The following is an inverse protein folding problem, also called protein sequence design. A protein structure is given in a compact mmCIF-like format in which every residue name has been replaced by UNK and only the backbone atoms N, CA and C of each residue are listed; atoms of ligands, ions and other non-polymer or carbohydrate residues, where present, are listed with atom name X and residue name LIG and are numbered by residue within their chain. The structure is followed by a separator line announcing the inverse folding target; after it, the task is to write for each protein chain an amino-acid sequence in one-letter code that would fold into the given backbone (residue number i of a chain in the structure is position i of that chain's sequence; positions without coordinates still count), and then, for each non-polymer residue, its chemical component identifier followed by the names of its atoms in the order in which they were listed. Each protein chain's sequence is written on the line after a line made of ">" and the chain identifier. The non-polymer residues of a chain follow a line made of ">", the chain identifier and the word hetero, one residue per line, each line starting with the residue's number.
data_IF_231009365806
#
_entry.id   IF_231009365806
#
_cell.length_a   1.000
_cell.length_b   1.000
_cell.length_c   1.000
_cell.angle_alpha   90.00
_cell.angle_beta   90.00
_cell.angle_gamma   90.00
#
_symmetry.space_group_name_H-M   'P 1'
#
loop_
_entity.id
_entity.type
_entity.pdbx_description
1 polymer ?
#
# COMPACT_ATOMS: atom_id res chain seq x y z
N UNK A 1 3.71 -22.70 3.34
CA UNK A 1 3.49 -22.20 4.17
C UNK A 1 2.41 -21.68 3.60
N UNK A 2 1.41 -21.46 3.90
CA UNK A 2 0.04 -20.87 3.47
C UNK A 2 0.78 -19.00 3.79
N UNK A 3 0.97 -18.44 2.78
CA UNK A 3 1.14 -16.61 2.74
C UNK A 3 -0.11 -16.07 3.61
N UNK A 4 -1.05 -16.24 3.97
CA UNK A 4 -1.90 -15.74 4.67
C UNK A 4 -1.95 -14.11 4.01
N UNK A 5 -2.25 -14.20 2.83
CA UNK A 5 -2.73 -12.64 2.44
C UNK A 5 -3.81 -12.48 3.30
N UNK A 6 -3.74 -10.88 4.70
CA UNK A 6 -5.33 -10.76 4.91
C UNK A 6 -6.33 -10.31 3.94
N UNK A 7 -6.73 -10.80 4.12
CA UNK A 7 -8.24 -10.45 3.75
C UNK A 7 -8.65 -8.84 3.49
N UNK A 8 -8.10 -7.39 3.00
CA UNK A 8 -8.59 -6.82 2.91
C UNK A 8 -10.38 -6.39 2.64
N UNK A 9 -11.13 -5.99 3.90
CA UNK A 9 -12.61 -5.61 4.02
C UNK A 9 -12.83 -4.21 3.06
N UNK A 10 -12.03 -3.32 2.40
CA UNK A 10 -11.93 -2.28 2.02
C UNK A 10 -12.00 -0.92 3.23
N UNK A 11 -13.00 -1.71 4.14
CA UNK A 11 -12.94 -0.47 5.22
C UNK A 11 -11.83 0.35 6.01
N UNK A 12 -10.17 -0.80 6.09
CA UNK A 12 -9.02 -0.07 6.74
C UNK A 12 -8.60 0.49 6.22
N UNK A 13 -7.95 1.93 7.22
CA UNK A 13 -6.96 3.06 6.43
C UNK A 13 -5.65 2.45 6.20
N UNK A 14 -5.19 2.66 4.89
CA UNK A 14 -3.91 2.33 4.18
C UNK A 14 -3.34 3.67 4.60
N UNK A 15 -1.92 3.65 5.10
CA UNK A 15 -0.91 4.38 5.10
C UNK A 15 -0.08 3.91 4.11
N UNK A 16 0.68 4.68 3.15
CA UNK A 16 1.96 4.50 2.49
C UNK A 16 3.44 5.62 2.87
N UNK A 17 4.19 4.84 3.68
CA UNK A 17 5.14 5.85 4.24
C UNK A 17 6.77 5.38 3.33
N UNK A 18 6.82 6.82 2.61
CA UNK A 18 8.17 6.88 2.07
C UNK A 18 9.43 7.72 2.87
N UNK A 19 10.62 6.87 3.06
CA UNK A 19 11.40 7.62 3.95
C UNK A 19 10.63 8.09 5.01
N UNK A 20 10.17 7.24 6.16
CA UNK A 20 9.33 7.65 7.14
C UNK A 20 8.58 8.83 7.28
N UNK A 21 8.12 9.28 6.13
CA UNK A 21 6.90 10.55 5.84
C UNK A 21 5.79 9.06 5.32
N UNK A 22 4.72 9.87 5.69
CA UNK A 22 3.68 10.01 5.14
C UNK A 22 3.37 10.48 3.97
N UNK A 23 3.17 9.56 2.56
CA UNK A 23 3.22 9.74 1.36
C UNK A 23 1.43 10.07 0.59
N UNK A 24 1.10 9.24 1.17
CA UNK A 24 -0.23 9.26 0.55
C UNK A 24 -0.92 8.11 1.86
N UNK A 25 -2.19 8.25 2.54
CA UNK A 25 -2.88 7.96 3.52
C UNK A 25 -4.72 7.82 2.82
N UNK A 26 -5.41 7.09 3.13
CA UNK A 26 -6.82 6.68 2.89
C UNK A 26 -7.54 5.39 3.43
N UNK A 27 -8.88 5.44 3.07
CA UNK A 27 -9.58 3.93 3.17
C UNK A 27 -8.86 2.74 1.69
N UNK A 28 -8.60 1.93 2.54
CA UNK A 28 -8.27 0.80 1.20
C UNK A 28 -9.11 0.27 0.00
N UNK A 29 -10.29 0.91 0.06
CA UNK A 29 -11.07 0.63 -1.00
C UNK A 29 -10.92 2.22 -1.53
N UNK A 30 -10.19 3.05 -1.36
CA UNK A 30 -9.18 3.92 -2.35
C UNK A 30 -8.38 3.29 -3.47
N UNK A 31 -7.80 2.77 -2.65
CA UNK A 31 -6.61 2.15 -3.26
C UNK A 31 -6.04 0.49 -4.21
N UNK A 32 -6.84 0.04 -3.86
CA UNK A 32 -7.29 -1.11 -4.24
C UNK A 32 -8.92 -1.71 -5.13
N UNK A 33 -9.43 -0.91 -5.19
CA UNK A 33 -10.48 -0.52 -6.22
C UNK A 33 -9.86 -0.84 -7.58
N UNK A 34 -10.73 -0.86 -8.57
CA UNK A 34 -10.43 -1.20 -10.43
C UNK A 34 -10.79 0.29 -10.97
N UNK A 35 -9.71 0.90 -11.02
CA UNK A 35 -9.53 1.78 -11.65
C UNK A 35 -8.68 2.73 -10.88
N UNK A 36 -8.43 2.47 -9.65
CA UNK A 36 -7.04 3.15 -8.83
C UNK A 36 -5.80 2.96 -9.07
N UNK A 37 -5.34 3.58 -7.69
CA UNK A 37 -3.45 3.45 -8.15
C UNK A 37 -3.01 2.25 -8.22
N UNK A 38 -3.42 0.99 -7.92
CA UNK A 38 -2.71 -0.42 -7.92
C UNK A 38 -3.83 -0.80 -9.19
N UNK A 39 -5.28 -0.47 -9.58
CA UNK A 39 -6.32 -0.86 -10.25
C UNK A 39 -6.97 -2.41 -10.36
N UNK A 40 -6.34 -2.87 -9.09
CA UNK A 40 -7.06 -4.31 -8.86
C UNK A 40 -7.27 -4.47 -7.53
N UNK A 41 -8.37 -5.35 -7.25
CA UNK A 41 -9.22 -5.83 -5.66
C UNK A 41 -8.79 -6.64 -5.18
N UNK A 42 -6.68 -6.33 -4.89
CA UNK A 42 -5.83 -7.03 -4.77
C UNK A 42 -5.00 -5.64 -3.75
N UNK A 43 -4.93 -6.32 -2.61
CA UNK A 43 -3.78 -5.21 -1.41
C UNK A 43 -2.52 -5.90 -2.17
N UNK A 44 -1.56 -5.08 -2.16
CA UNK A 44 0.03 -5.12 -2.23
C UNK A 44 0.68 -6.21 -0.90
N UNK A 45 1.64 -7.07 -1.82
CA UNK A 45 2.38 -7.75 -1.00
C UNK A 45 3.74 -7.18 -0.59
N UNK A 46 4.73 -7.92 -0.27
CA UNK A 46 5.85 -7.39 0.11
C UNK A 46 6.67 -7.62 -1.36
N UNK A 47 7.59 -6.94 -1.92
CA UNK A 47 7.69 -6.87 -3.27
C UNK A 47 7.02 -6.05 -4.43
N UNK A 48 6.13 -6.03 -4.07
CA UNK A 48 5.34 -5.93 -4.86
C UNK A 48 5.56 -3.99 -5.16
N UNK A 49 5.42 -4.08 -6.90
CA UNK A 49 5.94 -2.15 -7.35
C UNK A 49 4.93 -1.96 -8.10
N UNK A 50 4.19 -0.16 -7.38
CA UNK A 50 3.04 0.55 -8.50
C UNK A 50 3.87 1.73 -8.67
N UNK A 51 3.23 1.96 -9.39
CA UNK A 51 3.33 3.86 -9.73
C UNK A 51 2.57 4.56 -9.03
N UNK A 52 3.00 5.79 -8.56
CA UNK A 52 2.96 6.96 -7.83
C UNK A 52 3.14 7.92 -9.11
N UNK A 53 1.49 8.73 -9.14
CA UNK A 53 2.17 10.35 -9.56
C UNK A 53 1.94 11.37 -8.84
N UNK A 54 3.15 11.89 -8.15
CA UNK A 54 3.63 13.23 -7.67
C UNK A 54 2.34 14.24 -8.09
N UNK A 55 2.09 15.05 -7.47
CA UNK A 55 1.78 16.93 -7.39
C UNK A 55 2.79 17.29 -8.85
N UNK A 56 3.79 16.78 -9.00
CA UNK A 56 4.46 17.68 -10.31
C UNK A 56 3.92 16.97 -11.06
N UNK A 57 3.25 16.17 -11.72
CA UNK A 57 2.93 14.95 -12.62
C UNK A 57 4.17 13.76 -12.62
N UNK A 58 5.28 14.24 -12.07
CA UNK A 58 5.99 13.05 -12.05
C UNK A 58 5.61 11.48 -11.70
N UNK A 59 6.03 10.55 -12.40
CA UNK A 59 5.73 9.15 -11.82
C UNK A 59 6.69 8.57 -11.54
N UNK A 60 6.79 8.30 -10.15
CA UNK A 60 7.69 7.48 -9.42
C UNK A 60 7.53 6.21 -8.93
N UNK A 61 8.05 5.22 -9.56
CA UNK A 61 7.99 3.75 -9.41
C UNK A 61 8.06 3.24 -7.70
N UNK A 62 7.44 2.93 -6.88
CA UNK A 62 7.34 2.67 -5.51
C UNK A 62 7.38 1.74 -5.41
N UNK A 63 8.39 0.12 -4.59
CA UNK A 63 8.53 -1.12 -4.28
C UNK A 63 7.66 -0.70 -2.38
N UNK A 64 7.00 -2.13 -2.57
CA UNK A 64 6.72 -2.65 -1.05
C UNK A 64 7.99 -3.15 -0.33
N UNK A 65 8.70 -2.75 0.80
CA UNK A 65 9.65 -3.27 1.58
C UNK A 65 9.11 -4.08 2.49
N UNK A 66 8.03 -3.25 3.14
CA UNK A 66 7.88 -3.61 4.43
C UNK A 66 5.98 -3.64 4.84
N UNK A 67 5.30 -4.19 5.48
CA UNK A 67 4.34 -4.00 5.60
C UNK A 67 3.65 -4.50 7.47
N UNK A 68 3.24 -3.48 7.61
CA UNK A 68 2.54 -3.47 8.95
C UNK A 68 1.13 -3.46 9.21
N UNK A 69 0.52 -4.07 10.00
CA UNK A 69 -0.87 -4.49 10.30
C UNK A 69 -1.59 -3.85 11.65
N UNK A 70 -1.79 -2.35 11.58
CA UNK A 70 -2.79 -2.19 13.00
C UNK A 70 -3.75 -2.86 13.27
N UNK A 71 -3.78 -3.59 14.37
CA UNK A 71 -5.14 -4.57 14.75
C UNK A 71 -5.30 -3.47 15.66
N UNK A 72 -6.86 -3.63 16.11
CA UNK A 72 -7.79 -3.05 17.30
C UNK A 72 -7.34 -4.45 18.33
N UNK A 73 -7.95 -3.80 19.62
CA UNK A 73 -8.15 -4.64 20.65
C UNK A 73 -8.70 -5.77 20.69
N UNK A 74 -10.11 -5.69 19.42
CA UNK A 74 -11.00 -6.62 19.02
C UNK A 74 -9.84 -7.76 18.29
N UNK A 75 -9.39 -7.74 18.11
CA UNK A 75 -8.19 -8.52 17.03
C UNK A 75 -8.75 -8.21 15.69
N UNK A 76 -9.60 -6.85 14.63
CA UNK A 76 -9.78 -6.87 13.45
C UNK A 76 -8.67 -5.51 12.89
N UNK A 77 -8.55 -5.53 12.06
CA UNK A 77 -7.22 -4.86 10.99
C UNK A 77 -8.11 -3.66 10.76
N UNK A 78 -7.11 -2.41 11.65
CA UNK A 78 -8.21 -1.16 10.93
C UNK A 78 -6.75 0.02 10.23
N UNK A 79 -5.61 -0.67 10.36
CA UNK A 79 -4.60 0.25 9.12
C UNK A 79 -3.72 -0.35 8.77
N UNK A 80 -3.11 -0.68 7.47
CA UNK A 80 -2.28 -1.51 6.66
C UNK A 80 -1.20 0.01 6.42
N UNK A 81 -0.24 -0.16 7.20
CA UNK A 81 1.21 0.72 6.54
C UNK A 81 2.00 -0.46 5.79
N UNK A 82 2.07 0.84 4.57
CA UNK A 82 3.26 -0.17 3.63
C UNK A 82 4.28 1.29 3.67
N UNK A 83 5.71 0.28 4.07
CA UNK A 83 6.63 1.07 3.73
C UNK A 83 7.39 1.07 2.36
N UNK A 84 7.50 2.10 1.72
CA UNK A 84 7.87 1.56 0.19
C UNK A 84 9.30 2.68 0.34
N UNK A 85 9.87 2.20 -0.77
CA UNK A 85 11.27 2.87 -1.45
C UNK A 85 11.02 3.02 -3.17
N UNK A 86 11.88 3.78 -3.15
CA UNK A 86 11.67 4.01 -4.62
C UNK A 86 12.22 3.03 -5.35
N UNK A 87 11.50 2.84 -6.83
CA UNK A 87 11.80 1.41 -7.40
C UNK A 87 13.45 2.31 -8.56
N UNK A 88 14.36 2.65 -7.84
CA UNK A 88 15.34 3.08 -8.78
C UNK A 88 16.17 1.68 -9.80
N UNK A 89 15.21 0.82 -10.17
CA UNK A 89 15.48 -0.03 -11.04
C UNK A 89 15.40 0.98 -12.58
N UNK A 90 16.05 1.82 -13.11
CA UNK A 90 16.11 1.97 -14.20
C UNK A 90 18.11 0.90 -14.78
N UNK A 91 17.27 0.04 -14.99
CA UNK A 91 18.21 -1.07 -15.55
C UNK A 91 17.90 -0.98 -16.96
#
# INVERSE_FOLDING_TARGET
>A
MVETITTITGQEKVEFYYNDEILMEGPASEFFKEGSLHGKNIPLGIGDVFEVIDSKDEITALRVMELQEGIYESGEIHTIKYFVVADDNKE
#
